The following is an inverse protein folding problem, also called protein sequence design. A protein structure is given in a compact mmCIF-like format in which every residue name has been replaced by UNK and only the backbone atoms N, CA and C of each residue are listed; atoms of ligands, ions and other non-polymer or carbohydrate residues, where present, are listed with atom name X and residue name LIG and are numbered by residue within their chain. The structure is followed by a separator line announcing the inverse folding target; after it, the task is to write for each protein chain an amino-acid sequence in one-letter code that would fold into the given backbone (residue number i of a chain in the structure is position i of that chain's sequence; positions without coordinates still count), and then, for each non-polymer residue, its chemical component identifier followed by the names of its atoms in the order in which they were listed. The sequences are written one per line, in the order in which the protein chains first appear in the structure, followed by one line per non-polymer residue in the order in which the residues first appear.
data_IF_613031563260
#
_entry.id   IF_613031563260
#
_cell.length_a   1.000
_cell.length_b   1.000
_cell.length_c   1.000
_cell.angle_alpha   90.00
_cell.angle_beta   90.00
_cell.angle_gamma   90.00
#
_symmetry.space_group_name_H-M   'P 1'
#
loop_
_entity.id
_entity.type
_entity.pdbx_description
1 polymer ?
#
# COMPACT_ATOMS: atom_id res chain seq x y z
N UNK A 1 49.38 5.29 62.73
CA UNK A 1 48.43 5.76 62.01
C UNK A 1 48.86 5.78 60.59
N UNK A 2 47.89 5.01 59.98
CA UNK A 2 48.18 5.17 58.31
C UNK A 2 46.78 4.06 58.15
N UNK A 3 45.80 4.81 56.71
CA UNK A 3 44.34 3.72 56.66
C UNK A 3 44.62 2.67 55.65
N UNK A 4 44.08 1.37 56.15
CA UNK A 4 43.48 0.74 54.00
C UNK A 4 42.63 1.36 53.81
N UNK A 5 42.80 1.23 52.16
CA UNK A 5 42.48 1.74 50.71
C UNK A 5 40.88 1.21 50.93
N UNK A 6 39.69 2.23 50.73
CA UNK A 6 38.75 2.52 50.13
C UNK A 6 38.60 1.35 48.96
N UNK A 7 37.83 0.29 49.38
CA UNK A 7 37.48 -0.66 47.52
C UNK A 7 36.30 -0.14 47.22
N UNK A 8 36.63 0.19 45.71
CA UNK A 8 35.61 0.84 44.57
C UNK A 8 34.60 0.06 44.48
N UNK A 9 33.62 0.54 44.08
CA UNK A 9 32.29 0.16 43.61
C UNK A 9 30.88 -0.72 44.16
N UNK A 10 29.90 -0.15 44.31
CA UNK A 10 28.71 -0.35 42.85
C UNK A 10 28.90 -0.07 42.33
N UNK A 11 28.64 0.87 41.17
CA UNK A 11 27.68 1.54 39.92
C UNK A 11 26.57 0.44 40.20
N UNK A 12 25.14 0.30 40.36
CA UNK A 12 24.01 -0.10 40.36
C UNK A 12 23.84 0.29 38.44
N UNK A 13 23.56 -0.85 38.17
CA UNK A 13 22.74 -0.99 36.51
C UNK A 13 21.53 0.10 36.24
N UNK A 14 21.66 1.30 36.46
CA UNK A 14 20.73 1.92 35.79
C UNK A 14 19.64 0.90 34.77
N UNK A 15 18.29 1.09 34.73
CA UNK A 15 18.02 0.58 33.75
C UNK A 15 17.32 1.38 32.49
N UNK A 16 18.27 0.53 31.50
CA UNK A 16 17.87 1.28 30.12
C UNK A 16 16.54 1.33 29.62
N UNK A 17 16.45 2.97 29.87
CA UNK A 17 15.29 3.56 29.39
C UNK A 17 14.66 2.90 28.16
N UNK A 18 13.85 2.22 27.89
CA UNK A 18 13.55 1.84 26.51
C UNK A 18 12.43 2.77 26.07
N UNK A 19 13.45 3.53 25.04
CA UNK A 19 12.58 4.72 24.76
C UNK A 19 11.25 4.86 23.63
N UNK A 20 10.15 5.06 24.05
CA UNK A 20 8.80 4.88 23.45
C UNK A 20 9.25 4.70 21.73
N UNK A 21 9.29 3.96 21.41
CA UNK A 21 8.99 4.21 19.69
C UNK A 21 7.74 5.00 19.06
N UNK A 22 7.97 5.78 19.61
CA UNK A 22 6.80 6.96 19.43
C UNK A 22 6.70 6.86 17.64
N UNK A 23 5.93 6.35 17.20
CA UNK A 23 5.70 6.27 15.85
C UNK A 23 4.96 7.37 15.98
N UNK A 24 5.22 8.75 15.30
CA UNK A 24 5.06 10.30 14.63
C UNK A 24 3.69 9.42 14.26
N UNK A 25 2.67 9.83 14.18
CA UNK A 25 1.70 10.28 12.74
C UNK A 25 2.26 10.59 11.82
N UNK A 26 2.47 9.64 10.78
CA UNK A 26 3.06 10.10 9.50
C UNK A 26 1.37 10.85 8.91
N UNK A 27 1.44 12.46 8.57
CA UNK A 27 0.38 12.99 8.49
C UNK A 27 0.23 12.19 6.54
N UNK A 28 -1.26 11.61 7.13
CA UNK A 28 -1.50 10.93 6.15
C UNK A 28 -2.07 11.85 5.00
N UNK A 29 -1.00 11.84 3.95
CA UNK A 29 -1.31 12.05 3.02
C UNK A 29 -2.56 11.31 2.15
N UNK A 30 -4.15 11.75 2.08
CA UNK A 30 -5.00 11.03 1.58
C UNK A 30 -4.82 10.29 1.03
N UNK A 31 -4.81 9.18 0.52
CA UNK A 31 -4.63 8.13 -0.30
C UNK A 31 -5.20 8.94 -1.66
N UNK A 32 -4.46 9.41 -2.73
CA UNK A 32 -5.59 9.80 -3.54
C UNK A 32 -6.72 7.98 -3.86
N UNK A 33 -7.61 9.14 -4.54
CA UNK A 33 -9.15 8.27 -5.09
C UNK A 33 -8.31 7.75 -6.08
N UNK A 34 -8.87 6.59 -6.76
CA UNK A 34 -8.68 6.49 -8.26
C UNK A 34 -8.83 7.27 -9.23
N UNK A 35 -9.94 8.29 -8.77
CA UNK A 35 -10.92 9.45 -9.66
C UNK A 35 -9.61 10.71 -9.93
N UNK A 36 -8.75 10.59 -8.94
CA UNK A 36 -7.56 11.76 -8.50
C UNK A 36 -6.58 11.88 -9.76
N UNK A 37 -6.29 10.14 -9.99
CA UNK A 37 -5.26 10.12 -10.52
C UNK A 37 -5.16 10.71 -12.28
N UNK A 38 -3.67 10.84 -12.32
CA UNK A 38 -4.00 11.34 -14.06
C UNK A 38 -3.63 9.72 -14.57
N UNK A 39 -4.19 9.94 -16.35
CA UNK A 39 -4.31 8.94 -17.13
C UNK A 39 -3.00 8.26 -17.45
N UNK A 40 -1.76 9.00 -16.94
CA UNK A 40 -0.49 8.13 -17.33
C UNK A 40 -0.26 7.48 -16.18
N UNK A 41 -1.13 7.54 -15.02
CA UNK A 41 -0.21 6.50 -13.57
C UNK A 41 -0.82 5.06 -13.86
N UNK A 42 -0.35 4.59 -13.12
CA UNK A 42 -0.53 2.88 -13.01
C UNK A 42 -0.79 2.48 -11.89
N UNK A 43 -1.63 1.99 -12.28
CA UNK A 43 -3.08 1.05 -10.77
C UNK A 43 -2.35 -0.40 -10.90
N UNK A 44 -2.47 -0.94 -9.49
CA UNK A 44 -2.32 -2.43 -9.76
C UNK A 44 -3.98 -2.97 -9.64
N UNK A 45 -3.81 -4.29 -9.61
CA UNK A 45 -5.01 -5.31 -9.69
C UNK A 45 -6.18 -4.55 -8.02
N UNK A 46 -4.92 -4.32 -7.13
CA UNK A 46 -5.70 -4.03 -5.63
C UNK A 46 -6.40 -2.61 -5.22
N UNK A 47 -5.98 -1.52 -6.62
CA UNK A 47 -6.43 -0.54 -6.24
C UNK A 47 -7.76 -0.66 -7.37
N UNK A 48 -7.31 -1.52 -8.65
CA UNK A 48 -8.80 -1.41 -9.12
C UNK A 48 -10.30 -2.40 -8.90
N UNK A 49 -9.66 -2.73 -8.15
CA UNK A 49 -10.81 -3.73 -7.72
C UNK A 49 -11.15 -4.07 -5.91
N UNK A 50 -12.43 -4.22 -6.02
CA UNK A 50 -12.81 -4.63 -4.98
C UNK A 50 -12.18 -5.75 -3.92
N UNK A 51 -11.60 -5.33 -2.73
CA UNK A 51 -11.19 -6.14 -2.07
C UNK A 51 -11.77 -6.51 -0.88
N UNK A 52 -11.97 -8.13 -0.34
CA UNK A 52 -13.00 -8.05 0.96
C UNK A 52 -12.18 -8.35 2.05
N UNK A 53 -10.38 -7.99 1.83
CA UNK A 53 -9.65 -7.66 3.07
C UNK A 53 -9.44 -5.96 3.07
N UNK A 54 -10.21 -5.58 2.58
CA UNK A 54 -9.30 -3.64 2.51
C UNK A 54 -10.95 -3.49 2.07
N UNK A 55 -12.38 -3.15 2.69
CA UNK A 55 -13.29 -2.54 2.05
C UNK A 55 -13.32 -1.30 2.20
N UNK A 56 -12.46 -0.40 3.11
CA UNK A 56 -12.37 0.69 3.06
C UNK A 56 -11.79 1.80 2.11
N UNK A 57 -11.13 1.11 0.48
CA UNK A 57 -10.88 1.43 -0.45
C UNK A 57 -11.24 1.76 -1.54
N UNK A 58 -11.76 2.82 -1.93
CA UNK A 58 -12.40 3.14 -3.30
C UNK A 58 -11.86 2.19 -4.04
N UNK A 59 -12.75 1.69 -4.91
CA UNK A 59 -11.80 0.55 -5.89
C UNK A 59 -12.87 1.18 -7.20
N UNK A 60 -12.52 1.39 -8.49
CA UNK A 60 -13.46 1.29 -9.46
C UNK A 60 -14.47 0.37 -10.37
N UNK A 61 -14.12 -0.98 -9.82
CA UNK A 61 -14.79 -1.94 -10.58
C UNK A 61 -15.20 -2.82 -9.54
N UNK A 62 -16.97 -3.18 -9.82
CA UNK A 62 -17.09 -3.96 -8.74
C UNK A 62 -17.28 -5.25 -8.48
N UNK A 63 -15.82 -5.95 -9.07
CA UNK A 63 -15.73 -7.64 -9.06
C UNK A 63 -14.94 -7.71 -8.20
N UNK A 64 -14.94 -8.91 -8.11
CA UNK A 64 -13.71 -9.49 -7.19
C UNK A 64 -12.14 -9.62 -8.06
N UNK A 65 -11.49 -10.11 -7.14
CA UNK A 65 -9.50 -10.29 -8.01
C UNK A 65 -9.87 -11.54 -8.96
N UNK A 66 -10.79 -12.63 -8.43
CA UNK A 66 -10.76 -13.60 -9.59
C UNK A 66 -11.41 -13.02 -10.75
N UNK A 67 -12.56 -12.82 -10.61
CA UNK A 67 -13.23 -12.43 -12.27
C UNK A 67 -12.50 -11.63 -13.14
N UNK A 68 -12.07 -10.49 -12.00
CA UNK A 68 -11.14 -9.77 -13.07
C UNK A 68 -9.81 -10.29 -13.61
N UNK A 69 -8.74 -11.22 -13.08
CA UNK A 69 -7.83 -11.93 -14.07
C UNK A 69 -8.77 -12.77 -15.30
N UNK A 70 -9.99 -13.29 -14.81
CA UNK A 70 -10.16 -13.92 -15.77
C UNK A 70 -11.05 -13.54 -16.79
N UNK A 71 -11.59 -11.88 -16.75
CA UNK A 71 -11.68 -10.68 -18.48
C UNK A 71 -10.13 -10.49 -18.67
N UNK A 72 -9.74 -10.15 -17.73
CA UNK A 72 -7.78 -10.32 -17.94
C UNK A 72 -7.76 -10.81 -19.11
N UNK A 73 -7.93 -12.70 -18.59
CA UNK A 73 -7.63 -13.75 -19.83
C UNK A 73 -8.36 -13.58 -20.61
N UNK A 74 -9.76 -13.00 -20.80
CA UNK A 74 -10.64 -13.63 -21.88
C UNK A 74 -10.39 -12.67 -22.61
N UNK A 75 -9.27 -11.52 -22.60
CA UNK A 75 -8.82 -10.32 -23.88
C UNK A 75 -10.32 -8.96 -23.44
N UNK A 76 -11.08 -9.14 -22.47
CA UNK A 76 -12.17 -8.11 -22.49
C UNK A 76 -11.82 -7.29 -22.11
N UNK A 77 -10.71 -7.17 -21.04
CA UNK A 77 -10.04 -5.90 -20.46
C UNK A 77 -8.74 -5.29 -20.69
N UNK A 78 -8.02 -4.38 -20.22
CA UNK A 78 -7.25 -3.42 -20.89
C UNK A 78 -6.16 -4.13 -20.61
N UNK A 79 -4.86 -4.12 -21.62
CA UNK A 79 -3.35 -5.05 -21.63
C UNK A 79 -2.90 -4.77 -20.68
N UNK A 80 -2.46 -5.98 -19.63
CA UNK A 80 -1.41 -5.54 -18.39
C UNK A 80 -0.25 -4.80 -18.92
N UNK A 81 0.14 -3.96 -18.10
CA UNK A 81 1.58 -3.58 -18.41
C UNK A 81 2.25 -4.09 -17.35
N UNK A 82 3.51 -4.83 -17.81
CA UNK A 82 4.87 -5.30 -16.81
C UNK A 82 5.52 -4.27 -16.61
N UNK A 83 5.97 -3.77 -15.37
CA UNK A 83 6.58 -3.30 -14.71
C UNK A 83 8.06 -4.04 -14.06
N UNK A 84 7.57 -5.32 -13.89
CA UNK A 84 9.05 -6.09 -13.12
C UNK A 84 8.63 -7.65 -13.60
N UNK A 85 9.17 -8.26 -13.58
CA UNK A 85 8.83 -9.79 -13.17
C UNK A 85 7.45 -10.33 -12.65
N UNK A 86 7.50 -9.56 -11.41
CA UNK A 86 6.32 -9.83 -10.49
C UNK A 86 5.11 -9.04 -10.15
N UNK A 87 5.50 -7.67 -10.98
CA UNK A 87 4.66 -6.48 -11.10
C UNK A 87 3.69 -6.20 -12.27
N UNK A 88 2.67 -6.52 -12.43
CA UNK A 88 1.58 -6.00 -13.14
C UNK A 88 0.82 -5.13 -12.83
N UNK A 89 0.65 -3.92 -14.23
CA UNK A 89 0.06 -3.02 -13.99
C UNK A 89 -1.23 -2.41 -14.84
N UNK A 90 -1.63 -1.60 -14.67
CA UNK A 90 -2.33 -0.50 -15.94
C UNK A 90 -2.65 0.30 -15.85
N UNK A 91 -2.56 1.37 -17.28
CA UNK A 91 -2.62 2.47 -17.39
C UNK A 91 -4.41 2.93 -16.51
N UNK A 92 -4.39 4.23 -16.06
CA UNK A 92 -5.65 4.50 -15.60
C UNK A 92 -6.24 5.17 -16.53
N UNK A 93 -6.07 5.84 -17.66
CA UNK A 93 -6.68 6.15 -18.62
C UNK A 93 -6.82 4.95 -19.12
N UNK A 94 -6.72 3.81 -19.74
CA UNK A 94 -7.00 3.20 -20.96
C UNK A 94 -8.15 1.85 -19.83
N UNK A 95 -7.88 2.27 -18.30
CA UNK A 95 -9.50 1.33 -17.49
C UNK A 95 -10.48 2.72 -17.36
N UNK A 96 -10.56 3.77 -17.43
CA UNK A 96 -11.36 4.57 -17.37
C UNK A 96 -11.77 4.55 -18.89
N UNK A 97 -11.00 4.45 -20.26
CA UNK A 97 -11.73 4.64 -21.25
C UNK A 97 -12.56 3.30 -21.20
N UNK A 98 -12.42 1.89 -20.89
CA UNK A 98 -12.74 1.18 -21.06
C UNK A 98 -13.95 1.11 -19.64
N UNK A 99 -14.10 1.29 -18.77
CA UNK A 99 -15.61 1.90 -17.56
C UNK A 99 -16.28 2.63 -18.31
N UNK A 100 -15.94 4.10 -19.61
CA UNK A 100 -16.72 4.73 -20.22
C UNK A 100 -17.67 3.54 -21.13
N UNK A 101 -16.55 2.59 -21.67
CA UNK A 101 -17.17 1.92 -23.08
C UNK A 101 -18.24 1.00 -22.50
N UNK A 102 -17.46 0.77 -21.33
CA UNK A 102 -18.88 -0.35 -20.50
C UNK A 102 -20.54 0.34 -20.19
N UNK A 103 -20.56 1.89 -19.71
CA UNK A 103 -21.44 2.56 -19.48
C UNK A 103 -22.34 2.76 -20.60
N UNK A 104 -21.92 3.12 -21.43
CA UNK A 104 -22.39 3.62 -23.04
C UNK A 104 -23.28 2.41 -23.63
N UNK A 105 -23.56 1.48 -22.51
CA UNK A 105 -24.76 0.50 -23.37
C UNK A 105 -26.02 0.46 -22.65
#
# INVERSE_FOLDING_TARGET
MIQPTQATNPLKPEPRATLPKVFAPRLATEIPSFDELPDSALARQSQLVRDPKHPTRPTPLPFSPATFWRKVKDGTFPKPVKLSARITAWRVGDVREWIAAQGAE
#
